data_IF_284866002168
#
_entry.id   IF_284866002168
#
_cell.length_a   1.000
_cell.length_b   1.000
_cell.length_c   1.000
_cell.angle_alpha   90.00
_cell.angle_beta   90.00
_cell.angle_gamma   90.00
#
_symmetry.space_group_name_H-M   'P 1'
#
loop_
_entity.id
_entity.type
_entity.pdbx_description
1 polymer ?
#
# COMPACT_ATOMS: atom_id res chain seq x y z
N UNK A 1 -30.60 42.82 39.52
CA UNK A 1 -29.16 41.97 39.42
C UNK A 1 -29.69 40.71 38.61
N UNK A 2 -29.26 40.07 37.40
CA UNK A 2 -29.11 38.79 36.59
C UNK A 2 -27.82 38.35 36.85
N UNK A 3 -28.46 36.98 37.55
CA UNK A 3 -27.48 36.30 37.80
C UNK A 3 -26.76 35.18 36.15
N UNK A 4 -25.75 35.55 35.81
CA UNK A 4 -25.23 34.62 34.48
C UNK A 4 -24.98 33.26 35.25
N UNK A 5 -25.48 32.50 35.05
CA UNK A 5 -25.20 30.86 34.96
C UNK A 5 -24.27 30.50 34.26
N UNK A 6 -22.95 30.28 34.85
CA UNK A 6 -22.12 29.52 34.13
C UNK A 6 -22.40 27.63 34.06
N UNK A 7 -22.69 27.50 32.72
CA UNK A 7 -22.57 26.17 32.63
C UNK A 7 -20.93 25.78 31.96
N UNK A 8 -20.59 24.67 33.27
CA UNK A 8 -19.10 24.33 33.03
C UNK A 8 -19.46 23.12 31.98
N UNK A 9 -18.88 23.16 30.70
CA UNK A 9 -18.37 22.27 30.24
C UNK A 9 -17.67 20.67 30.69
N UNK A 10 -18.41 20.01 30.73
CA UNK A 10 -17.64 18.69 31.50
C UNK A 10 -16.65 18.30 29.96
N UNK A 11 -15.71 17.82 30.48
CA UNK A 11 -14.64 17.58 29.65
C UNK A 11 -15.33 15.66 29.07
N UNK A 12 -15.62 15.74 27.55
CA UNK A 12 -15.66 14.16 27.00
C UNK A 12 -15.08 13.83 27.42
N UNK A 13 -15.72 12.18 27.25
CA UNK A 13 -14.60 10.85 27.60
C UNK A 13 -13.31 11.17 26.83
N UNK A 14 -12.13 10.84 27.56
CA UNK A 14 -10.90 10.56 26.70
C UNK A 14 -10.75 9.83 26.15
N UNK A 15 -10.75 9.79 24.58
CA UNK A 15 -10.73 8.61 23.89
C UNK A 15 -9.50 7.69 24.25
N UNK A 16 -9.02 6.89 24.95
CA UNK A 16 -8.19 5.91 25.54
C UNK A 16 -7.29 5.87 24.20
N UNK A 17 -6.29 6.01 24.17
CA UNK A 17 -4.98 6.19 23.03
C UNK A 17 -4.98 4.92 22.65
N UNK A 18 -4.94 4.60 21.20
CA UNK A 18 -4.85 2.84 20.98
C UNK A 18 -3.12 2.77 21.28
N UNK A 19 -3.07 1.55 21.33
CA UNK A 19 -2.13 0.66 21.87
C UNK A 19 -1.61 0.14 20.81
N UNK A 20 -0.24 0.31 20.67
CA UNK A 20 0.56 0.05 19.11
C UNK A 20 1.61 -1.20 19.65
N UNK A 21 1.51 -2.36 19.14
CA UNK A 21 2.22 -3.73 20.09
C UNK A 21 3.02 -4.35 18.50
N UNK A 22 3.89 -4.60 18.75
CA UNK A 22 4.83 -5.67 17.64
C UNK A 22 4.35 -6.70 17.61
N UNK A 23 4.06 -7.54 16.44
CA UNK A 23 3.86 -8.65 16.76
C UNK A 23 4.47 -10.04 15.88
N UNK A 24 5.20 -9.55 15.13
CA UNK A 24 6.60 -10.04 14.25
C UNK A 24 7.31 -8.76 13.88
N UNK A 25 8.71 -9.48 13.34
CA UNK A 25 9.91 -9.03 12.92
C UNK A 25 10.93 -9.58 12.10
N UNK A 26 11.62 -9.02 11.36
CA UNK A 26 12.16 -10.15 10.27
C UNK A 26 11.90 -10.45 8.65
N UNK A 27 11.00 -9.41 8.51
CA UNK A 27 10.18 -9.36 7.45
C UNK A 27 11.41 -8.75 6.56
N UNK A 28 10.42 -9.36 5.04
CA UNK A 28 11.57 -8.59 4.07
C UNK A 28 10.90 -7.63 2.98
N UNK A 29 10.79 -5.91 3.44
CA UNK A 29 10.07 -5.19 3.02
C UNK A 29 8.56 -5.59 3.10
N UNK A 30 7.63 -5.96 3.90
CA UNK A 30 6.34 -6.19 3.77
C UNK A 30 5.36 -5.28 3.66
N UNK A 31 4.77 -5.93 2.62
CA UNK A 31 3.75 -5.01 1.95
C UNK A 31 2.31 -5.36 2.48
N UNK A 32 1.71 -6.27 1.81
CA UNK A 32 0.16 -6.95 1.50
C UNK A 32 -0.09 -7.66 3.02
N UNK A 33 -0.91 -7.30 3.87
CA UNK A 33 -1.62 -8.67 4.87
C UNK A 33 -2.73 -8.79 4.99
N UNK A 34 -3.67 -9.93 5.46
CA UNK A 34 -4.34 -10.84 5.37
C UNK A 34 -4.71 -11.67 6.39
N UNK A 35 -5.89 -12.71 6.28
CA UNK A 35 -5.92 -13.57 7.18
C UNK A 35 -6.09 -14.78 6.30
N UNK A 36 -6.22 -15.89 6.52
CA UNK A 36 -6.54 -17.03 5.81
C UNK A 36 -7.41 -17.84 7.00
N UNK A 37 -8.61 -18.29 7.69
CA UNK A 37 -8.97 -19.17 8.33
C UNK A 37 -8.37 -18.81 10.14
N UNK A 38 -8.31 -17.37 9.75
CA UNK A 38 -7.55 -16.90 11.18
C UNK A 38 -6.46 -16.31 11.30
N UNK A 39 -5.45 -17.47 10.35
CA UNK A 39 -3.99 -17.13 10.36
C UNK A 39 -3.65 -16.10 9.58
N UNK A 40 -2.31 -15.14 10.42
CA UNK A 40 -2.44 -14.49 9.15
C UNK A 40 -0.87 -14.46 7.94
N UNK A 41 -1.37 -13.71 7.06
CA UNK A 41 -0.70 -13.54 6.03
C UNK A 41 0.12 -12.68 5.20
N UNK A 42 1.38 -12.38 5.04
CA UNK A 42 2.23 -11.27 4.88
C UNK A 42 2.75 -11.43 3.21
N UNK A 43 2.55 -10.54 2.30
CA UNK A 43 3.45 -10.28 1.41
C UNK A 43 4.81 -9.61 1.84
N UNK A 44 6.22 -10.05 1.13
CA UNK A 44 7.35 -9.00 1.33
C UNK A 44 7.42 -9.37 -0.13
N UNK A 45 8.04 -8.15 -0.30
CA UNK A 45 8.38 -7.31 -1.98
C UNK A 45 9.61 -8.16 -2.27
N UNK A 46 10.72 -8.21 -0.70
CA UNK A 46 11.80 -8.70 -1.13
C UNK A 46 13.20 -7.88 -0.95
N UNK A 47 14.10 -8.01 -1.58
CA UNK A 47 15.47 -7.16 -1.50
C UNK A 47 16.20 -6.82 -2.91
N UNK A 48 15.19 -7.46 -3.91
CA UNK A 48 16.13 -7.84 -5.30
C UNK A 48 17.01 -8.67 -5.28
N UNK A 49 18.13 -8.66 -6.39
CA UNK A 49 19.06 -9.59 -6.22
C UNK A 49 20.34 -9.20 -7.25
N UNK A 50 21.22 -9.87 -7.99
CA UNK A 50 22.27 -9.56 -8.59
C UNK A 50 22.18 -9.27 -9.74
N UNK A 51 21.45 -9.12 -10.41
CA UNK A 51 21.39 -8.65 -12.15
C UNK A 51 20.61 -7.18 -11.67
N UNK A 52 21.72 -6.40 -12.04
CA UNK A 52 21.42 -5.02 -12.00
C UNK A 52 21.86 -4.61 -13.24
N UNK A 53 20.90 -3.49 -13.32
CA UNK A 53 20.93 -2.71 -14.62
C UNK A 53 20.34 -1.22 -14.27
N UNK A 54 21.00 -0.35 -14.93
CA UNK A 54 20.64 1.41 -15.06
C UNK A 54 19.52 1.86 -16.15
N UNK A 55 18.57 2.44 -15.81
CA UNK A 55 17.78 2.73 -16.37
C UNK A 55 18.01 3.84 -17.20
N UNK A 56 18.06 4.26 -18.75
CA UNK A 56 18.42 5.31 -19.26
C UNK A 56 17.31 6.61 -18.86
N UNK A 57 18.38 7.46 -18.84
CA UNK A 57 18.23 8.77 -18.47
C UNK A 57 17.29 8.78 -16.71
N UNK A 58 17.33 7.24 -15.42
CA UNK A 58 16.53 7.39 -14.62
C UNK A 58 17.73 8.17 -13.63
N UNK A 59 17.58 7.22 -12.35
CA UNK A 59 18.12 7.71 -11.67
C UNK A 59 19.69 7.17 -11.51
N UNK A 60 21.00 7.80 -10.29
CA UNK A 60 21.87 7.54 -10.69
C UNK A 60 22.50 5.98 -10.08
N UNK A 61 21.75 5.28 -9.39
CA UNK A 61 21.78 4.31 -9.26
C UNK A 61 21.27 3.22 -10.00
N UNK A 62 21.71 1.61 -9.79
CA UNK A 62 21.32 0.17 -10.51
C UNK A 62 19.71 0.10 -9.98
N UNK A 63 18.86 -0.40 -10.77
CA UNK A 63 17.93 -1.26 -10.53
C UNK A 63 18.39 -2.95 -10.44
N UNK A 64 17.99 -3.75 -9.38
CA UNK A 64 18.51 -4.74 -9.51
C UNK A 64 17.40 -6.08 -9.00
N UNK A 65 17.20 -6.68 -10.19
CA UNK A 65 16.29 -7.85 -10.32
C UNK A 65 16.86 -9.24 -9.34
N UNK A 66 16.09 -10.07 -9.33
CA UNK A 66 15.93 -11.13 -8.25
C UNK A 66 15.01 -11.83 -8.28
N UNK A 67 14.93 -12.77 -6.97
CA UNK A 67 13.67 -14.33 -6.80
C UNK A 67 13.64 -13.84 -5.25
N UNK A 68 14.12 -12.52 -4.21
CA UNK A 68 13.63 -12.69 -2.96
C UNK A 68 12.29 -12.55 -2.74
N UNK A 69 11.42 -12.08 -3.35
CA UNK A 69 9.99 -11.62 -3.03
C UNK A 69 8.93 -13.07 -2.51
N UNK A 70 8.14 -12.68 -1.56
CA UNK A 70 7.71 -13.93 -0.70
C UNK A 70 6.28 -13.62 -0.26
N UNK A 71 5.74 -14.89 -0.16
CA UNK A 71 4.13 -14.52 0.62
C UNK A 71 4.69 -15.46 1.79
N UNK A 72 4.37 -15.10 3.14
CA UNK A 72 5.10 -15.89 4.45
C UNK A 72 3.25 -16.13 5.58
N UNK A 73 3.35 -17.12 6.38
CA UNK A 73 2.27 -17.54 7.41
C UNK A 73 3.27 -16.38 8.44
N UNK A 74 2.47 -15.84 9.28
CA UNK A 74 3.00 -15.19 10.52
C UNK A 74 2.39 -15.60 11.70
N UNK A 75 3.16 -16.15 12.70
CA UNK A 75 2.50 -16.77 13.70
C UNK A 75 2.63 -15.41 15.08
N UNK A 76 1.46 -14.71 15.18
CA UNK A 76 1.23 -13.40 16.04
C UNK A 76 1.64 -13.87 17.62
N UNK A 77 1.87 -15.22 18.04
CA UNK A 77 1.99 -15.56 19.59
C UNK A 77 3.57 -15.55 19.65
N UNK A 78 4.22 -15.61 18.82
CA UNK A 78 5.83 -16.28 18.91
C UNK A 78 6.49 -14.76 17.83
N UNK A 79 5.87 -14.47 17.37
CA UNK A 79 6.06 -13.68 16.30
C UNK A 79 7.26 -14.04 15.09
N UNK A 80 7.40 -15.48 14.89
CA UNK A 80 8.24 -16.31 13.83
C UNK A 80 7.04 -16.04 12.58
N UNK A 81 7.62 -16.38 11.50
CA UNK A 81 7.31 -16.43 10.33
C UNK A 81 7.61 -17.59 9.34
N UNK A 82 6.87 -18.01 8.23
CA UNK A 82 7.31 -19.24 7.96
C UNK A 82 6.93 -18.97 5.99
N UNK A 83 7.59 -18.80 4.82
CA UNK A 83 7.17 -18.81 3.56
C UNK A 83 5.91 -20.19 3.23
N UNK A 84 4.81 -19.21 2.68
CA UNK A 84 3.89 -20.14 1.92
C UNK A 84 4.29 -20.59 0.32
N UNK A 85 4.98 -19.36 -0.30
CA UNK A 85 5.24 -19.41 -1.48
C UNK A 85 6.91 -18.25 -1.82
N UNK A 86 8.11 -18.65 -2.71
CA UNK A 86 9.05 -17.95 -2.39
C UNK A 86 9.91 -17.91 -3.97
N UNK A 87 10.47 -17.35 -3.87
CA UNK A 87 11.39 -17.22 -4.96
C UNK A 87 10.14 -16.32 -6.37
N UNK A 88 9.52 -15.41 -5.83
CA UNK A 88 8.90 -14.35 -6.28
C UNK A 88 9.76 -13.49 -7.04
N UNK A 89 9.19 -12.80 -8.15
CA UNK A 89 10.14 -12.07 -8.63
C UNK A 89 10.05 -10.65 -7.55
N UNK A 90 11.48 -10.03 -7.98
CA UNK A 90 11.47 -9.09 -6.76
C UNK A 90 12.27 -7.65 -7.56
N UNK A 91 12.38 -6.75 -7.25
CA UNK A 91 13.26 -5.59 -8.23
C UNK A 91 13.76 -4.13 -7.04
N UNK A 92 15.23 -4.14 -7.00
CA UNK A 92 15.35 -2.83 -6.02
C UNK A 92 15.82 -1.74 -6.25
N UNK A 93 14.72 -1.00 -6.03
CA UNK A 93 14.82 0.80 -6.69
C UNK A 93 16.50 1.41 -6.22
N UNK A 94 16.91 0.85 -5.35
CA UNK A 94 18.18 1.71 -4.79
C UNK A 94 17.14 1.90 -3.19
N UNK A 95 17.73 3.40 -2.87
CA UNK A 95 16.91 3.76 -1.81
C UNK A 95 15.75 4.07 -1.74
N UNK A 96 15.01 3.95 -3.38
CA UNK A 96 13.51 3.97 -2.75
C UNK A 96 12.40 3.17 -2.47
N UNK A 97 12.84 2.03 -2.36
CA UNK A 97 12.70 0.62 -1.96
C UNK A 97 13.27 -0.42 -2.78
N UNK A 98 11.93 -1.61 -2.46
CA UNK A 98 11.56 -2.88 -3.60
C UNK A 98 10.42 -2.74 -4.28
N UNK A 99 10.45 -2.95 -5.22
CA UNK A 99 8.86 -3.63 -5.91
C UNK A 99 9.24 -5.45 -6.17
N UNK A 100 7.89 -6.03 -6.09
CA UNK A 100 8.15 -7.11 -5.79
C UNK A 100 5.84 -7.80 -5.36
N UNK A 101 5.90 -8.69 -4.45
CA UNK A 101 4.75 -9.25 -3.70
C UNK A 101 4.13 -7.71 -2.83
N UNK A 102 3.40 -7.06 -3.26
CA UNK A 102 2.47 -5.73 -2.79
C UNK A 102 1.46 -5.67 -2.21
N UNK A 103 0.46 -5.61 -3.13
CA UNK A 103 -1.24 -5.85 -2.34
C UNK A 103 -1.70 -7.40 -2.53
N UNK A 104 -2.15 -7.51 -1.08
CA UNK A 104 -2.72 -9.05 -0.70
C UNK A 104 -3.98 -8.93 -0.36
N UNK A 105 -5.04 -9.74 -0.75
CA UNK A 105 -6.42 -9.77 -0.64
C UNK A 105 -6.75 -11.63 -0.23
N UNK A 106 -7.85 -11.76 0.30
CA UNK A 106 -7.85 -12.99 0.70
C UNK A 106 -9.31 -13.46 0.64
N UNK A 107 -9.75 -14.49 -0.39
CA UNK A 107 -11.14 -14.81 -0.68
C UNK A 107 -11.16 -16.21 -0.46
N UNK A 108 -12.47 -16.87 -0.34
CA UNK A 108 -12.31 -18.19 -0.23
C UNK A 108 -11.10 -18.90 0.16
N UNK A 109 -10.35 -18.92 0.93
CA UNK A 109 -8.94 -19.68 1.35
C UNK A 109 -7.97 -19.64 0.53
N UNK A 110 -8.59 -18.98 -0.08
CA UNK A 110 -6.84 -18.63 -1.30
C UNK A 110 -6.43 -16.66 -1.22
N UNK A 111 -5.17 -16.73 -1.45
CA UNK A 111 -4.23 -15.61 -1.56
C UNK A 111 -3.82 -15.12 -2.34
N UNK A 112 -4.35 -13.95 -2.57
CA UNK A 112 -4.72 -13.22 -4.06
C UNK A 112 -3.29 -11.96 -3.53
N UNK A 113 -2.32 -11.81 -4.79
CA UNK A 113 -1.56 -10.68 -4.22
C UNK A 113 -0.83 -10.30 -6.13
N UNK A 114 -0.78 -9.07 -5.57
CA UNK A 114 -0.30 -8.28 -6.99
C UNK A 114 1.21 -8.06 -6.83
N UNK A 115 1.57 -8.85 -8.05
CA UNK A 115 3.15 -8.19 -8.07
C UNK A 115 3.04 -6.94 -8.53
N UNK A 116 3.97 -5.89 -8.36
CA UNK A 116 4.71 -4.75 -8.51
C UNK A 116 5.12 -4.65 -10.20
N UNK A 117 5.33 -3.21 -10.34
CA UNK A 117 6.37 -3.41 -11.62
C UNK A 117 5.72 -3.96 -12.87
N UNK A 118 5.63 -4.28 -14.31
CA UNK A 118 6.01 -4.78 -15.71
C UNK A 118 7.00 -5.06 -16.40
N UNK A 119 6.63 -6.06 -16.83
CA UNK A 119 7.54 -6.46 -17.51
C UNK A 119 8.09 -5.63 -18.72
N UNK A 120 7.27 -4.70 -19.04
CA UNK A 120 7.97 -3.65 -20.31
C UNK A 120 9.19 -3.01 -19.27
N UNK A 121 9.04 -2.70 -18.37
CA UNK A 121 10.03 -2.03 -17.76
C UNK A 121 11.59 -2.60 -16.84
N UNK A 122 11.25 -3.93 -17.55
CA UNK A 122 12.85 -5.01 -16.83
C UNK A 122 13.26 -5.31 -18.02
N UNK A 123 14.55 -5.74 -18.29
CA UNK A 123 15.58 -6.38 -19.54
C UNK A 123 14.57 -7.39 -19.76
N UNK A 124 14.53 -7.42 -21.14
CA UNK A 124 13.60 -8.24 -22.17
C UNK A 124 14.47 -9.51 -21.72
N UNK A 125 15.71 -10.13 -21.44
CA UNK A 125 16.22 -11.21 -21.18
C UNK A 125 16.25 -11.98 -19.53
N UNK A 126 15.41 -10.81 -18.91
CA UNK A 126 14.98 -11.39 -17.60
C UNK A 126 14.13 -12.36 -17.54
N UNK A 127 13.91 -13.75 -17.48
CA UNK A 127 12.94 -14.42 -17.56
C UNK A 127 11.96 -14.43 -16.26
N UNK A 128 12.18 -14.28 -15.31
CA UNK A 128 11.36 -13.71 -13.71
C UNK A 128 10.54 -12.91 -14.48
N UNK A 129 10.96 -11.60 -14.49
CA UNK A 129 10.21 -9.93 -14.99
C UNK A 129 9.54 -10.26 -15.84
N UNK A 130 9.79 -10.91 -16.89
CA UNK A 130 8.72 -11.38 -18.12
C UNK A 130 7.55 -12.27 -17.77
N UNK A 131 7.71 -13.25 -16.70
CA UNK A 131 7.11 -13.87 -16.20
C UNK A 131 5.76 -13.36 -14.68
N UNK A 132 6.63 -12.86 -13.96
CA UNK A 132 5.52 -12.25 -12.72
C UNK A 132 5.61 -11.07 -12.37
N UNK A 133 6.68 -10.24 -13.00
CA UNK A 133 6.07 -8.73 -13.20
C UNK A 133 5.11 -8.49 -13.50
N UNK A 134 4.18 -7.00 -12.43
CA UNK A 134 2.82 -6.93 -13.03
C UNK A 134 1.49 -7.81 -12.56
N UNK A 135 1.56 -9.14 -12.60
CA UNK A 135 0.77 -10.22 -12.54
C UNK A 135 -0.37 -9.70 -11.16
N UNK A 136 -1.54 -10.06 -11.30
CA UNK A 136 -2.43 -10.48 -10.18
C UNK A 136 -1.87 -12.03 -10.04
N UNK A 137 -1.70 -12.91 -9.00
CA UNK A 137 -1.38 -14.26 -8.42
C UNK A 137 -2.53 -14.91 -8.15
N UNK A 138 -2.96 -16.27 -7.66
CA UNK A 138 -3.32 -16.71 -6.55
C UNK A 138 -2.55 -17.48 -6.31
N UNK A 139 -2.53 -17.93 -4.70
CA UNK A 139 -1.72 -18.55 -4.26
C UNK A 139 -2.36 -19.90 -3.61
N UNK A 140 -2.61 -20.90 -3.65
CA UNK A 140 -3.20 -21.84 -2.80
C UNK A 140 -2.20 -22.13 -1.28
N UNK A 141 -2.71 -21.84 0.01
CA UNK A 141 -1.73 -22.11 1.03
C UNK A 141 -1.51 -23.56 1.58
N UNK A 142 -2.71 -24.46 0.96
CA UNK A 142 -2.17 -25.84 1.40
C UNK A 142 -1.20 -26.60 0.39
N UNK A 143 -1.56 -26.32 -0.80
CA UNK A 143 -0.40 -26.72 -1.61
C UNK A 143 0.56 -26.36 -2.10
N UNK A 144 0.90 -24.76 -1.38
CA UNK A 144 2.46 -23.55 -1.61
C UNK A 144 2.72 -24.06 -3.43
N UNK A 145 1.30 -23.57 -4.14
CA UNK A 145 1.31 -23.37 -5.47
C UNK A 145 0.74 -22.35 -5.90
N UNK A 146 0.83 -21.32 -7.21
CA UNK A 146 0.87 -19.92 -7.27
C UNK A 146 0.35 -19.92 -8.72
N UNK A 147 -0.61 -19.15 -9.57
CA UNK A 147 -0.90 -19.22 -10.82
C UNK A 147 -1.26 -17.93 -10.93
N UNK A 148 -0.72 -17.18 -12.38
CA UNK A 148 -1.21 -16.41 -12.90
C UNK A 148 -2.87 -15.87 -12.83
N UNK A 149 -3.25 -15.14 -12.77
CA UNK A 149 -4.98 -15.05 -13.01
C UNK A 149 -5.20 -13.77 -13.75
N UNK A 150 -4.55 -12.61 -13.82
CA UNK A 150 -4.11 -11.52 -14.70
C UNK A 150 -2.88 -10.85 -14.77
N UNK A 151 -2.90 -10.17 -15.81
CA UNK A 151 -1.31 -9.52 -16.53
C UNK A 151 -1.80 -8.06 -16.52
N UNK A 152 -2.22 -7.61 -14.84
CA UNK A 152 -2.31 -6.09 -14.84
C UNK A 152 -1.23 -5.13 -14.92
N UNK A 153 -0.43 -5.23 -14.82
CA UNK A 153 0.93 -4.18 -15.16
C UNK A 153 0.97 -4.17 -16.83
N UNK A 154 0.62 -4.97 -17.64
CA UNK A 154 1.00 -5.68 -19.02
C UNK A 154 -0.50 -4.50 -19.55
N UNK A 155 -1.44 -4.91 -19.36
CA UNK A 155 -2.59 -4.01 -19.67
C UNK A 155 -2.67 -2.10 -19.21
N UNK A 156 -2.57 -2.46 -18.26
CA UNK A 156 -2.02 -0.62 -17.50
C UNK A 156 -1.06 0.07 -18.09
N UNK A 157 0.04 -0.64 -18.28
CA UNK A 157 1.12 -0.10 -18.99
C UNK A 157 0.78 0.56 -20.69
N UNK A 158 0.23 -0.61 -21.05
CA UNK A 158 -0.33 0.14 -22.46
C UNK A 158 -1.33 0.93 -22.81
N UNK A 159 -2.19 1.05 -21.73
CA UNK A 159 -3.38 2.12 -21.30
C UNK A 159 -2.90 3.26 -21.16
N UNK A 160 -1.15 3.36 -21.01
CA UNK A 160 -0.66 5.00 -20.52
C UNK A 160 -0.26 5.66 -21.75
N UNK A 161 -0.09 4.45 -23.16
CA UNK A 161 0.54 4.89 -23.81
C UNK A 161 0.27 5.98 -24.80
N UNK A 162 -1.50 6.17 -24.63
CA UNK A 162 -1.87 7.58 -25.66
C UNK A 162 -1.54 9.06 -24.77
N UNK A 163 -1.66 9.03 -23.15
CA UNK A 163 -0.98 9.77 -22.44
C UNK A 163 0.20 10.56 -22.16
N UNK A 164 1.16 9.47 -22.95
CA UNK A 164 2.34 9.62 -22.23
C UNK A 164 2.96 11.08 -23.96
N UNK A 165 3.78 11.73 -23.05
CA UNK A 165 4.64 12.51 -23.69
C UNK A 165 5.80 11.84 -24.51
N UNK A 166 6.16 12.29 -25.85
CA UNK A 166 7.52 11.44 -26.22
C UNK A 166 8.50 11.75 -25.64
N UNK A 167 8.20 12.39 -24.35
CA UNK A 167 10.07 13.04 -23.90
C UNK A 167 10.54 11.97 -23.23
N UNK A 168 10.82 10.39 -23.69
CA UNK A 168 11.85 9.57 -23.06
C UNK A 168 12.23 9.85 -21.95
N UNK A 169 11.61 8.93 -20.76
CA UNK A 169 12.25 8.83 -19.54
C UNK A 169 12.55 10.10 -18.72
N UNK A 170 11.98 11.38 -18.54
CA UNK A 170 12.16 12.61 -17.93
C UNK A 170 10.84 12.45 -17.49
N UNK A 171 10.52 12.69 -16.31
CA UNK A 171 9.57 13.22 -15.09
C UNK A 171 8.84 14.55 -15.86
N UNK A 172 7.81 14.67 -16.53
CA UNK A 172 7.72 16.27 -17.15
C UNK A 172 6.52 16.89 -16.37
N UNK A 173 6.47 17.41 -15.59
CA UNK A 173 5.18 17.85 -14.55
C UNK A 173 3.96 17.97 -15.66
N UNK A 174 2.45 17.30 -15.37
CA UNK A 174 1.55 17.34 -16.57
C UNK A 174 1.67 16.62 -17.19
N UNK A 175 2.42 15.42 -17.57
CA UNK A 175 2.40 14.21 -18.53
C UNK A 175 2.14 12.65 -17.43
N UNK A 176 1.46 12.00 -18.07
CA UNK A 176 1.07 10.29 -17.67
C UNK A 176 2.45 10.37 -17.89
N UNK A 177 3.17 9.27 -16.99
CA UNK A 177 4.33 8.54 -17.03
C UNK A 177 3.95 7.26 -18.05
N UNK A 178 4.77 6.65 -18.81
CA UNK A 178 4.34 5.34 -19.40
C UNK A 178 4.94 3.97 -18.26
N UNK A 179 3.91 4.31 -17.30
CA UNK A 179 4.76 3.30 -16.32
C UNK A 179 3.31 2.28 -16.09
N UNK A 180 3.61 1.16 -15.29
CA UNK A 180 2.60 0.14 -14.65
C UNK A 180 3.32 -0.34 -13.36
N UNK A 181 2.42 -0.05 -12.21
CA UNK A 181 2.91 -0.54 -10.79
C UNK A 181 2.07 -1.59 -10.16
N UNK A 182 1.33 -2.28 -10.46
CA UNK A 182 -0.35 -2.92 -9.90
C UNK A 182 0.40 -3.15 -7.94
N UNK A 183 -0.45 -1.86 -7.09
CA UNK A 183 -0.25 -1.93 -6.34
C UNK A 183 -1.01 -2.49 -4.98
N UNK A 184 -1.86 -2.09 -4.96
CA UNK A 184 -3.60 -2.47 -4.11
C UNK A 184 -4.44 -3.56 -4.75
N UNK A 185 -4.89 -4.41 -4.01
CA UNK A 185 -6.04 -5.46 -4.10
C UNK A 185 -6.93 -5.64 -3.43
N UNK A 186 -8.12 -5.94 -4.33
CA UNK A 186 -9.17 -6.02 -3.10
C UNK A 186 -10.09 -7.34 -3.58
N UNK A 187 -9.81 -8.35 -3.07
CA UNK A 187 -10.82 -9.90 -3.52
C UNK A 187 -12.10 -9.52 -3.40
N UNK A 188 -13.19 -9.85 -4.20
CA UNK A 188 -14.49 -9.61 -4.22
C UNK A 188 -15.45 -10.89 -4.87
N UNK A 189 -16.88 -10.89 -4.38
CA UNK A 189 -17.37 -12.20 -5.51
C UNK A 189 -17.44 -11.58 -6.85
N UNK A 190 -16.83 -12.25 -7.74
CA UNK A 190 -16.72 -11.83 -9.29
C UNK A 190 -15.77 -11.46 -9.44
N UNK A 191 -14.39 -11.18 -8.95
CA UNK A 191 -12.99 -10.79 -9.20
C UNK A 191 -12.37 -9.44 -8.18
N UNK A 192 -11.57 -8.74 -8.72
CA UNK A 192 -11.00 -8.08 -7.87
C UNK A 192 -11.23 -6.47 -8.86
N UNK A 193 -11.09 -5.51 -7.35
CA UNK A 193 -10.47 -4.00 -7.52
C UNK A 193 -9.34 -4.17 -7.68
N UNK A 194 -8.55 -3.59 -8.41
CA UNK A 194 -7.16 -3.12 -8.36
C UNK A 194 -6.21 -1.70 -8.57
N UNK A 195 -5.75 -0.95 -8.00
CA UNK A 195 -5.08 -0.15 -8.09
C UNK A 195 -3.55 0.13 -8.22
N UNK A 196 -3.39 0.66 -9.17
CA UNK A 196 -1.98 0.72 -10.03
C UNK A 196 -1.50 2.43 -10.16
N UNK A 197 -0.45 2.53 -9.08
CA UNK A 197 0.18 3.35 -8.73
C UNK A 197 1.08 4.01 -9.84
N UNK A 198 1.44 3.30 -10.92
CA UNK A 198 2.18 3.78 -12.05
C UNK A 198 1.47 4.26 -12.71
N UNK A 199 0.31 3.50 -13.82
CA UNK A 199 -0.60 4.31 -14.36
C UNK A 199 -1.69 4.75 -13.57
N UNK A 200 -1.75 5.37 -13.07
CA UNK A 200 -3.24 6.05 -12.16
C UNK A 200 -4.40 5.44 -12.13
N UNK A 201 -4.44 4.23 -12.27
CA UNK A 201 -5.72 3.33 -12.48
C UNK A 201 -6.23 2.75 -11.09
N UNK A 202 -7.95 2.66 -11.20
CA UNK A 202 -8.53 2.12 -10.85
C UNK A 202 -9.36 0.80 -11.83
N UNK A 203 -9.24 -0.65 -11.59
CA UNK A 203 -9.55 -1.74 -12.34
C UNK A 203 -10.12 -2.32 -11.57
N UNK A 204 -11.09 -3.16 -12.76
CA UNK A 204 -11.78 -4.42 -12.21
C UNK A 204 -11.56 -5.57 -12.98
N UNK A 205 -11.28 -7.05 -12.24
CA UNK A 205 -10.48 -7.83 -13.15
C UNK A 205 -11.51 -8.76 -12.72
N UNK A 206 -11.82 -9.43 -13.70
CA UNK A 206 -12.97 -10.58 -14.06
C UNK A 206 -11.79 -12.01 -13.20
N UNK A 207 -12.75 -12.72 -12.80
CA UNK A 207 -12.47 -14.13 -12.30
C UNK A 207 -11.71 -14.94 -13.27
N UNK A 208 -12.53 -14.54 -14.98
CA UNK A 208 -11.40 -15.16 -16.03
C UNK A 208 -10.66 -14.44 -16.50
N UNK A 209 -9.81 -13.13 -15.63
CA UNK A 209 -8.78 -12.32 -15.83
C UNK A 209 -8.89 -11.60 -16.75
N UNK A 210 -10.26 -11.02 -17.46
CA UNK A 210 -10.02 -10.11 -17.99
C UNK A 210 -10.51 -8.69 -16.99
N UNK A 211 -9.93 -7.75 -17.44
CA UNK A 211 -8.98 -6.11 -16.94
C UNK A 211 -10.50 -5.23 -17.56
N UNK A 212 -10.65 -4.37 -16.94
CA UNK A 212 -11.73 -3.11 -17.47
C UNK A 212 -11.02 -1.99 -16.06
N UNK A 213 -10.48 -0.98 -17.01
CA UNK A 213 -10.11 0.25 -16.43
C UNK A 213 -11.53 0.83 -16.18
N UNK A 214 -11.86 1.31 -14.63
CA UNK A 214 -12.80 1.75 -14.03
C UNK A 214 -12.47 3.34 -13.98
N UNK A 215 -11.39 3.87 -13.79
CA UNK A 215 -11.07 4.97 -13.56
C UNK A 215 -9.40 5.37 -13.86
N UNK A 216 -9.24 6.59 -14.41
CA UNK A 216 -8.27 7.34 -14.81
C UNK A 216 -8.03 8.42 -13.42
N UNK A 217 -7.12 8.41 -12.95
CA UNK A 217 -7.08 9.09 -11.54
C UNK A 217 -6.50 10.60 -12.68
N UNK A 218 -6.35 11.74 -12.00
CA UNK A 218 -5.63 13.21 -12.30
C UNK A 218 -4.32 12.62 -12.53
N UNK A 219 -3.15 12.68 -13.60
CA UNK A 219 -2.05 12.59 -13.61
C UNK A 219 -1.27 13.86 -13.67
N UNK A 220 -2.06 14.95 -14.33
CA UNK A 220 -1.58 16.35 -14.26
C UNK A 220 -0.78 16.80 -12.78
N UNK A 221 0.06 17.45 -12.90
CA UNK A 221 0.60 18.35 -11.65
C UNK A 221 0.04 19.04 -10.71
N UNK A 222 -0.71 18.78 -10.02
CA UNK A 222 -1.95 19.42 -9.16
C UNK A 222 -1.25 20.61 -8.31
N UNK A 223 -0.26 19.88 -7.28
CA UNK A 223 0.16 20.71 -6.71
C UNK A 223 2.55 20.51 -6.80
N UNK A 224 2.67 21.02 -7.81
CA UNK A 224 4.34 21.06 -7.42
C UNK A 224 5.29 21.15 -6.56
N UNK A 225 4.44 21.40 -5.31
CA UNK A 225 5.15 21.60 -3.68
C UNK A 225 4.59 20.03 -3.16
N UNK A 226 3.92 19.56 -3.79
CA UNK A 226 3.38 18.06 -2.92
C UNK A 226 4.40 16.95 -3.97
N UNK A 227 4.43 15.56 -3.18
CA UNK A 227 4.96 14.50 -3.63
C UNK A 227 4.38 13.17 -3.35
N UNK A 228 3.98 12.33 -4.36
CA UNK A 228 3.56 12.65 -6.01
C UNK A 228 2.90 14.04 -6.26
N UNK A 229 3.27 14.84 -7.03
CA UNK A 229 2.55 15.70 -7.45
C UNK A 229 1.30 15.29 -8.17
N UNK A 230 0.72 14.07 -8.83
CA UNK A 230 0.03 13.46 -9.40
C UNK A 230 -1.10 12.72 -8.49
N UNK A 231 -2.39 11.80 -8.79
CA UNK A 231 -2.99 11.05 -8.48
C UNK A 231 -2.00 9.34 -8.54
N UNK A 232 -1.82 9.26 -7.35
CA UNK A 232 -1.12 7.84 -7.69
C UNK A 232 -1.80 6.72 -6.32
N UNK A 233 -2.78 5.93 -7.10
CA UNK A 233 -3.92 5.51 -6.24
C UNK A 233 -2.91 4.07 -6.06
N UNK A 234 -3.44 3.38 -4.57
CA UNK A 234 -2.24 2.65 -4.00
C UNK A 234 -3.31 1.67 -3.18
N UNK A 235 -4.51 1.74 -2.68
CA UNK A 235 -5.59 0.92 -2.16
C UNK A 235 -7.04 1.26 -2.46
N UNK A 236 -7.37 0.33 -2.39
CA UNK A 236 -9.01 0.24 -2.80
C UNK A 236 -9.88 -0.47 -1.79
N UNK A 237 -11.03 0.26 -1.16
CA UNK A 237 -11.89 -0.46 -0.19
C UNK A 237 -13.36 -0.36 -0.51
N UNK A 238 -13.92 -0.98 0.29
CA UNK A 238 -15.47 -1.25 -0.06
C UNK A 238 -16.52 -0.16 1.41
N UNK A 239 -16.70 0.58 1.71
CA UNK A 239 -17.65 1.55 2.72
C UNK A 239 -18.87 1.37 2.15
N UNK A 240 -20.12 1.29 2.98
CA UNK A 240 -21.65 2.33 2.68
C UNK A 240 -21.77 2.28 1.14
N UNK A 241 -21.53 0.56 0.48
CA UNK A 241 -22.02 0.93 -1.48
C UNK A 241 -21.20 1.75 -1.72
N UNK A 242 -19.93 2.23 -1.45
CA UNK A 242 -19.20 3.20 -2.31
C UNK A 242 -17.25 2.52 -2.10
N UNK A 243 -16.75 2.32 -3.63
CA UNK A 243 -15.49 2.06 -3.23
C UNK A 243 -14.72 3.44 -2.48
N UNK A 244 -13.81 3.44 -2.49
CA UNK A 244 -12.98 4.39 -1.49
C UNK A 244 -11.18 3.49 -1.87
N UNK A 245 -10.74 5.11 -2.98
CA UNK A 245 -9.09 4.76 -3.26
C UNK A 245 -8.65 5.97 -2.88
N UNK A 246 -7.61 5.42 -1.82
CA UNK A 246 -6.48 6.34 -1.12
C UNK A 246 -5.56 6.43 -2.48
N UNK A 247 -4.69 7.57 -2.36
CA UNK A 247 -3.57 7.48 -3.01
C UNK A 247 -2.59 8.16 -2.52
N UNK A 248 -1.13 7.99 -2.86
CA UNK A 248 -0.10 8.47 -2.71
C UNK A 248 0.52 9.93 -2.52
N UNK A 249 -0.28 10.50 -3.08
CA UNK A 249 -0.51 12.40 -3.27
C UNK A 249 -0.99 12.32 -1.83
N UNK A 250 -1.64 11.99 -1.39
CA UNK A 250 -2.18 12.10 0.31
C UNK A 250 -4.22 11.97 -0.07
N UNK A 251 -4.43 12.00 -1.11
CA UNK A 251 -5.64 12.55 -1.69
C UNK A 251 -6.79 11.15 -1.26
N UNK A 252 -8.34 11.10 -1.04
CA UNK A 252 -9.26 10.42 -0.68
C UNK A 252 -10.33 10.39 -1.50
N UNK A 253 -10.48 8.86 -2.37
CA UNK A 253 -11.94 9.41 -3.26
C UNK A 253 -12.73 8.44 -2.90
N UNK A 254 -13.96 9.16 -3.10
CA UNK A 254 -14.82 7.96 -2.99
C UNK A 254 -15.70 8.20 -4.32
N UNK A 255 -15.52 6.93 -5.02
CA UNK A 255 -16.90 6.42 -6.59
C UNK A 255 -18.06 5.60 -5.68
N UNK A 256 -19.13 6.53 -6.43
CA UNK A 256 -20.28 5.88 -6.30
C UNK A 256 -20.68 4.61 -7.27
N UNK A 257 -21.95 3.89 -7.03
CA UNK A 257 -21.92 2.77 -8.14
C UNK A 257 -22.60 3.66 -9.05
N UNK A 258 -22.28 4.53 -9.72
CA UNK A 258 -22.86 5.45 -10.55
C UNK A 258 -21.75 5.99 -11.52
N UNK A 259 -20.22 5.69 -11.01
CA UNK A 259 -19.47 6.38 -11.35
C UNK A 259 -18.96 7.47 -10.91
N UNK A 260 -19.60 7.97 -10.68
CA UNK A 260 -19.54 9.52 -10.03
C UNK A 260 -18.20 9.45 -9.10
N UNK A 261 -16.96 10.30 -8.98
CA UNK A 261 -15.94 10.02 -7.97
C UNK A 261 -15.69 11.49 -7.16
N UNK A 262 -15.61 11.24 -5.84
CA UNK A 262 -15.42 12.62 -5.35
C UNK A 262 -14.48 12.55 -4.73
N UNK A 263 -13.78 13.46 -4.56
CA UNK A 263 -12.45 13.97 -3.61
C UNK A 263 -13.27 14.20 -1.94
N UNK A 264 -12.60 13.13 -0.98
CA UNK A 264 -12.82 13.46 0.82
C UNK A 264 -11.42 13.53 1.44
N UNK A 265 -11.57 15.02 2.14
CA UNK A 265 -10.63 15.28 2.87
C UNK A 265 -10.90 15.15 4.35
N UNK A 266 -10.49 13.75 4.76
CA UNK A 266 -10.14 13.26 6.20
C UNK A 266 -9.53 14.64 6.90
N UNK A 267 -10.08 15.11 8.33
CA UNK A 267 -9.63 16.17 8.71
C UNK A 267 -10.12 16.15 10.01
N UNK A 268 -9.69 17.02 11.07
CA UNK A 268 -9.27 17.23 12.32
C UNK A 268 -9.19 19.01 12.73
N UNK A 269 -9.61 19.55 13.50
CA UNK A 269 -9.34 20.59 13.88
C UNK A 269 -7.91 21.43 13.65
N UNK A 270 -6.98 20.37 13.65
CA UNK A 270 -5.36 20.70 13.14
C UNK A 270 -5.30 20.70 11.89
N UNK A 271 -6.08 19.84 10.58
CA UNK A 271 -6.19 20.15 9.45
C UNK A 271 -6.39 18.87 8.67
N UNK A 272 -6.13 18.76 7.78
CA UNK A 272 -5.90 17.36 6.70
C UNK A 272 -5.07 16.35 7.41
N UNK A 273 -5.37 15.11 7.01
CA UNK A 273 -4.84 13.99 7.94
C UNK A 273 -3.99 12.88 7.13
N UNK A 274 -4.54 13.31 5.58
CA UNK A 274 -4.11 12.27 4.90
C UNK A 274 -2.50 12.92 4.20
N UNK A 275 -1.52 12.19 3.74
CA UNK A 275 -0.58 12.63 3.14
C UNK A 275 0.15 11.27 2.17
N UNK A 276 0.59 10.74 2.47
CA UNK A 276 1.28 9.66 1.29
C UNK A 276 0.37 8.26 1.36
N UNK A 277 -0.96 7.99 1.18
CA UNK A 277 -1.71 7.04 1.64
C UNK A 277 -1.03 5.79 1.13
N UNK A 278 -0.73 4.29 1.30
CA UNK A 278 0.11 3.54 0.88
C UNK A 278 -1.18 1.98 1.07
N UNK A 279 -2.29 2.29 1.68
CA UNK A 279 -3.05 1.10 2.32
C UNK A 279 -4.07 1.61 2.92
N UNK A 280 -5.16 0.66 2.53
CA UNK A 280 -6.71 1.22 3.47
C UNK A 280 -7.24 -0.12 3.40
N UNK A 281 -8.16 -0.13 4.66
CA UNK A 281 -9.17 -1.58 5.34
C UNK A 281 -10.58 -0.87 5.41
N UNK A 282 -11.36 -1.81 5.73
CA UNK A 282 -12.72 -1.15 6.31
C UNK A 282 -13.07 -2.19 7.55
N UNK A 283 -13.76 -2.08 8.56
CA UNK A 283 -14.27 -2.63 9.66
C UNK A 283 -16.28 -2.87 9.08
N UNK A 284 -16.65 -3.93 9.78
CA UNK A 284 -17.92 -4.28 9.42
C UNK A 284 -19.17 -3.03 10.07
N UNK A 285 -18.32 -1.84 10.21
CA UNK A 285 -19.47 -0.73 10.88
C UNK A 285 -18.96 0.15 9.34
N UNK A 286 -17.77 0.13 8.61
CA UNK A 286 -17.90 0.83 7.62
C UNK A 286 -17.47 2.03 7.79
N UNK A 287 -15.92 1.88 8.62
CA UNK A 287 -15.01 3.11 9.33
C UNK A 287 -14.03 2.59 8.10
N UNK A 288 -13.67 3.29 7.64
CA UNK A 288 -11.43 3.09 6.62
C UNK A 288 -10.72 3.53 7.77
N UNK A 289 -9.86 2.80 7.90
CA UNK A 289 -8.39 2.99 8.15
C UNK A 289 -7.19 2.86 6.98
N UNK A 290 -7.22 4.15 7.16
CA UNK A 290 -6.17 4.61 6.04
C UNK A 290 -4.85 5.17 6.80
N UNK A 291 -3.61 4.09 5.76
CA UNK A 291 -2.48 4.28 6.45
C UNK A 291 -1.37 5.43 5.97
N UNK A 292 -0.74 6.43 6.28
CA UNK A 292 0.42 7.10 5.77
C UNK A 292 1.37 6.70 6.02
N UNK A 293 1.80 6.43 4.95
CA UNK A 293 3.68 5.91 5.05
C UNK A 293 4.69 7.10 5.72
N UNK A 294 4.31 8.55 5.37
CA UNK A 294 4.89 9.11 5.38
C UNK A 294 4.06 10.39 6.21
N UNK A 295 5.15 11.20 7.03
CA UNK A 295 4.80 12.26 7.31
C UNK A 295 4.15 13.34 6.46
N UNK A 296 3.62 14.38 6.91
CA UNK A 296 3.41 15.89 5.76
C UNK A 296 4.89 16.16 5.70
N UNK A 297 4.87 16.69 4.18
CA UNK A 297 6.04 17.37 3.27
C UNK A 297 6.96 16.46 2.76
N UNK A 298 8.17 16.69 1.99
CA UNK A 298 8.76 16.02 0.99
C UNK A 298 9.40 14.63 1.49
N UNK A 299 8.78 13.19 0.75
CA UNK A 299 9.98 12.30 1.61
C UNK A 299 11.26 12.53 1.45
N UNK A 300 11.88 11.93 1.80
CA UNK A 300 13.48 11.69 1.94
C UNK A 300 14.04 13.18 2.82
N UNK A 301 13.56 13.82 3.18
CA UNK A 301 14.12 14.82 4.26
C UNK A 301 13.52 14.66 5.91
N UNK A 302 14.54 14.92 6.92
CA UNK A 302 14.51 14.55 8.20
C UNK A 302 13.27 15.60 8.75
N UNK A 303 12.18 14.47 9.31
CA UNK A 303 11.60 13.48 10.00
C UNK A 303 11.02 12.86 9.20
N UNK A 304 10.89 12.37 8.18
CA UNK A 304 10.05 11.82 7.50
C UNK A 304 9.83 10.45 6.96
N UNK A 305 10.24 9.30 7.67
CA UNK A 305 10.00 7.97 7.83
C UNK A 305 9.11 7.64 8.35
N UNK A 306 8.27 8.44 9.26
CA UNK A 306 7.10 8.55 10.33
C UNK A 306 6.07 8.68 9.88
N UNK A 307 5.20 7.44 9.53
CA UNK A 307 4.23 7.53 8.91
C UNK A 307 2.84 7.36 10.14
N UNK A 308 1.59 7.38 10.02
CA UNK A 308 0.75 6.96 10.93
C UNK A 308 -0.72 6.19 10.59
N UNK A 309 -1.39 5.74 11.02
CA UNK A 309 -3.16 5.21 10.84
C UNK A 309 -4.05 6.22 11.20
N UNK A 310 -4.96 6.70 9.47
CA UNK A 310 -6.37 7.16 10.35
C UNK A 310 -7.41 6.53 10.31
N UNK A 311 -8.19 6.97 11.17
CA UNK A 311 -9.43 6.14 11.07
C UNK A 311 -10.44 7.44 10.69
N UNK A 312 -11.43 6.93 9.44
CA UNK A 312 -12.11 7.92 8.87
C UNK A 312 -13.51 7.04 9.00
N UNK A 313 -14.59 7.61 9.34
CA UNK A 313 -16.04 7.58 9.68
C UNK A 313 -16.91 8.13 8.38
N UNK A 314 -16.57 7.07 7.63
CA UNK A 314 -17.90 7.45 6.61
C UNK A 314 -19.38 7.90 6.24
N UNK A 315 -19.68 7.41 7.55
CA UNK A 315 -20.94 8.03 7.94
C UNK A 315 -21.45 9.58 8.39
N UNK A 316 -20.26 9.56 9.35
CA UNK A 316 -20.24 11.15 9.94
C UNK A 316 -19.25 12.34 9.44
N UNK A 317 -18.13 11.51 8.62
CA UNK A 317 -17.15 12.25 8.09
C UNK A 317 -15.89 12.52 9.18
N UNK A 318 -16.34 12.10 10.51
CA UNK A 318 -15.14 12.37 11.36
C UNK A 318 -14.10 11.70 11.00
N UNK A 319 -12.98 12.50 11.45
CA UNK A 319 -11.28 11.63 11.19
C UNK A 319 -10.32 11.63 12.66
N UNK A 320 -9.73 10.88 12.63
CA UNK A 320 -8.93 10.81 13.74
C UNK A 320 -7.03 10.18 13.71
N UNK A 321 -6.21 10.57 13.44
CA UNK A 321 -5.14 9.84 14.07
C UNK A 321 -5.27 8.79 15.08
N UNK A 322 -5.63 7.49 14.73
CA UNK A 322 -5.78 6.61 15.38
C UNK A 322 -4.29 5.84 16.26
N UNK A 323 -3.30 5.95 15.43
CA UNK A 323 -1.60 5.73 15.47
C UNK A 323 -0.55 6.61 14.95
N UNK A 324 0.12 7.41 15.61
CA UNK A 324 1.49 7.45 14.93
C UNK A 324 2.68 7.28 15.39
N UNK A 325 4.01 7.84 14.68
CA UNK A 325 5.41 7.45 15.09
C UNK A 325 5.47 6.35 14.19
N UNK A 326 5.41 5.61 13.10
CA UNK A 326 5.01 4.17 12.80
C UNK A 326 6.33 4.46 11.47
N UNK A 327 7.02 3.60 11.93
CA UNK A 327 8.27 3.61 11.20
C UNK A 327 8.07 2.83 9.46
N UNK A 328 7.48 3.75 7.95
CA UNK A 328 7.35 3.15 7.04
C UNK A 328 6.01 2.17 6.90
N UNK A 329 4.94 2.50 7.88
CA UNK A 329 3.87 1.47 7.54
C UNK A 329 3.48 1.04 6.37
N UNK A 330 2.88 0.69 6.08
CA UNK A 330 2.02 0.09 4.69
C UNK A 330 0.74 -0.36 4.70
N UNK A 331 0.17 -1.50 4.17
CA UNK A 331 -0.91 -2.14 4.38
C UNK A 331 -1.50 -2.23 5.51
N UNK A 332 -3.22 -1.95 5.88
CA UNK A 332 -3.67 -2.53 6.93
C UNK A 332 -4.42 -4.01 6.74
N UNK A 333 -5.09 -4.58 8.47
CA UNK A 333 -5.73 -5.64 7.98
C UNK A 333 -6.53 -5.46 9.30
N UNK A 334 -7.97 -5.86 9.83
CA UNK A 334 -8.88 -6.19 10.75
C UNK A 334 -8.54 -7.62 10.60
N UNK A 335 -7.90 -8.02 11.80
CA UNK A 335 -8.07 -9.92 12.65
C UNK A 335 -9.22 -9.97 12.88
N UNK A 336 -8.99 -11.52 13.37
CA UNK A 336 -10.08 -12.06 13.82
C UNK A 336 -10.39 -11.70 14.88
N UNK A 337 -9.65 -11.02 16.03
CA UNK A 337 -9.60 -10.59 17.07
C UNK A 337 -10.54 -9.06 17.32
N UNK A 338 -10.69 -8.79 16.06
CA UNK A 338 -11.15 -7.58 15.93
C UNK A 338 -10.22 -6.19 16.19
N UNK A 339 -8.76 -6.52 15.91
CA UNK A 339 -7.83 -5.20 15.98
C UNK A 339 -7.03 -4.87 14.56
N UNK A 340 -6.32 -3.83 14.38
CA UNK A 340 -6.37 -3.51 13.31
C UNK A 340 -4.54 -4.12 13.22
N UNK A 341 -3.74 -4.89 12.10
CA UNK A 341 -2.93 -5.15 12.07
C UNK A 341 -2.20 -4.59 10.89
N UNK A 342 -1.17 -3.74 10.86
CA UNK A 342 -0.46 -2.66 10.02
C UNK A 342 1.17 -4.05 9.43
N UNK A 343 1.50 -3.76 8.21
CA UNK A 343 2.91 -4.01 8.10
C UNK A 343 3.90 -2.72 8.25
N UNK A 344 4.93 -2.66 8.61
CA UNK A 344 5.71 -1.90 9.18
C UNK A 344 7.17 -1.85 8.67
N UNK A 345 7.79 -0.95 8.51
CA UNK A 345 9.42 -1.24 7.61
C UNK A 345 9.56 -1.38 6.35
N UNK A 346 8.13 -1.11 5.58
CA UNK A 346 8.06 -1.54 4.36
C UNK A 346 9.17 -1.32 3.31
N UNK A 347 10.41 -0.69 3.76
CA UNK A 347 11.58 0.11 2.90
C UNK A 347 12.82 -1.53 3.65
N UNK A 348 12.19 -1.79 4.55
CA UNK A 348 13.47 -2.63 5.47
C UNK A 348 13.66 -4.30 4.86
N UNK A 349 14.75 -4.57 4.64
CA UNK A 349 15.10 -6.26 4.45
C UNK A 349 15.25 -6.81 5.36
N UNK A 350 14.68 -7.94 5.55
CA UNK A 350 15.32 -9.33 6.41
C UNK A 350 16.34 -9.04 7.04
N UNK A 351 17.18 -8.60 7.12
CA UNK A 351 18.92 -8.76 7.71
C UNK A 351 18.63 -7.13 7.97
N UNK A 352 17.89 -6.44 7.86
CA UNK A 352 17.73 -4.75 8.68
C UNK A 352 18.89 -3.93 8.00
N UNK A 353 19.24 -4.04 7.06
CA UNK A 353 19.88 -2.98 6.32
C UNK A 353 19.49 -1.57 6.90
N UNK A 354 20.47 -0.70 7.01
CA UNK A 354 19.35 0.60 7.10
C UNK A 354 19.68 1.57 5.90
N UNK A 355 18.62 2.24 5.83
CA UNK A 355 18.92 3.29 4.45
C UNK A 355 19.30 4.78 5.17
N UNK A 356 19.49 4.81 6.55
CA UNK A 356 19.84 5.78 6.95
C UNK A 356 21.59 6.07 6.18
N UNK A 357 21.86 7.52 7.28
CA UNK A 357 23.52 7.31 6.79
C UNK A 357 24.40 6.83 8.23
N UNK A 358 25.39 6.49 7.65
CA UNK A 358 26.55 5.69 8.74
C UNK A 358 26.31 6.49 9.78
N UNK A 359 26.25 6.15 11.00
CA UNK A 359 26.20 6.82 12.37
C UNK A 359 24.63 7.08 12.71
N UNK A 360 23.62 7.31 12.38
CA UNK A 360 22.24 7.40 12.48
C UNK A 360 21.98 5.75 13.03
N UNK A 361 20.55 6.19 13.88
CA UNK A 361 19.97 5.18 14.33
C UNK A 361 19.41 3.72 13.70
N UNK A 362 19.72 2.88 13.42
CA UNK A 362 19.09 1.87 12.15
C UNK A 362 17.69 1.79 12.50
N UNK A 363 16.91 2.60 11.58
CA UNK A 363 15.08 2.02 11.78
C UNK A 363 14.95 0.50 11.30
N UNK A 364 15.59 0.00 11.04
CA UNK A 364 15.23 -0.86 10.38
C UNK A 364 16.26 -2.30 10.79
N UNK A 365 16.56 -1.62 11.99
CA UNK A 365 17.07 -2.86 12.63
C UNK A 365 15.67 -4.07 13.45
N UNK A 366 16.24 -5.48 12.86
CA UNK A 366 15.61 -6.47 13.12
C UNK A 366 14.35 -6.86 11.96
N UNK A 367 14.78 -5.94 10.53
CA UNK A 367 13.93 -6.16 9.79
C UNK A 367 12.46 -5.38 9.29
N UNK A 368 11.79 -5.78 8.79
CA UNK A 368 10.73 -5.28 8.41
C UNK A 368 9.57 -5.97 9.65
N UNK A 369 8.08 -5.56 9.77
CA UNK A 369 7.48 -5.40 11.05
C UNK A 369 5.85 -5.98 10.98
N UNK A 370 5.43 -6.35 11.61
CA UNK A 370 3.84 -6.36 11.75
C UNK A 370 3.37 -5.81 13.07
N UNK A 371 2.76 -4.85 13.11
CA UNK A 371 2.20 -4.29 14.35
C UNK A 371 0.87 -4.53 14.51
N UNK A 372 0.35 -4.56 15.60
CA UNK A 372 -1.06 -4.23 15.84
C UNK A 372 -1.32 -3.31 16.73
N UNK A 373 -2.55 -2.76 16.16
CA UNK A 373 -3.31 -1.81 16.79
C UNK A 373 -4.49 -2.20 17.51
N UNK A 374 -4.31 -2.32 18.89
CA UNK A 374 -5.76 -1.99 19.85
C UNK A 374 -7.31 -1.29 19.32
N UNK A 375 -7.81 -1.72 18.57
CA UNK A 375 -9.45 -1.57 18.61
C UNK A 375 -10.33 -0.87 19.62
N UNK A 376 -10.88 0.46 19.69
CA UNK A 376 -11.55 0.53 21.23
C UNK A 376 -12.99 -0.86 21.12
N UNK A 377 -13.37 -1.44 21.95
CA UNK A 377 -14.34 -2.41 21.55
C UNK A 377 -15.35 -1.76 21.96
N UNK A 378 -16.66 -2.49 21.02
CA UNK A 378 -17.90 -1.09 21.01
C UNK A 378 -18.57 -1.77 22.46
#
# INVERSE_FOLDING_TARGET
MAALAMAALLPGPATAASTVTQVAAGLDSPRGIGFVDGRMVVAEAGHGGPNCFFVPNGPPFPFCIGDTSQVSWVNTTTGGHEPIVKHLFSISLGPEGTLGASGLSVRDGKIYVLMGSTPQEAPPDSAIAQEEAGRLISINPSTKSWMSVAKVGETDFNFTLPFTQPTQGVYSPGTQEHDANPYGVLAVPGGFYTADAGSNTLDWVGNDGKIKILHHFDWRDLDPNNFPSDDVPTCVAIANGSWWVGNLSGHLYRLDMNGHVTQVVPRNDSGPLLHHVTGCTTDSKGNLYLVNMFGPGIPFTPPFFVGSVVKYQTGSGQASVLAGNLFTPNMPAIGPDGNLYVTAGSICDAAGTSPAPPGAPNPCAGGGKVLKISLPRA
#
